data_IF_154029378772
#
_entry.id   IF_154029378772
#
_cell.length_a   1.000
_cell.length_b   1.000
_cell.length_c   1.000
_cell.angle_alpha   90.00
_cell.angle_beta   90.00
_cell.angle_gamma   90.00
#
_symmetry.space_group_name_H-M   'P 1'
#
loop_
_entity.id
_entity.type
_entity.pdbx_description
1 polymer ?
#
# COMPACT_ATOMS: atom_id res chain seq x y z
N UNK A 1 -10.98 1.08 -17.24
CA UNK A 1 -11.09 1.12 -16.05
C UNK A 1 -10.14 2.32 -15.62
N UNK A 2 -11.02 2.74 -14.70
CA UNK A 2 -10.55 4.12 -13.62
C UNK A 2 -9.42 3.61 -12.67
N UNK A 3 -8.55 3.90 -12.52
CA UNK A 3 -7.64 3.65 -11.45
C UNK A 3 -7.07 4.62 -10.64
N UNK A 4 -7.31 4.79 -9.47
CA UNK A 4 -6.68 6.14 -8.86
C UNK A 4 -5.53 5.38 -7.46
N UNK A 5 -4.17 5.97 -8.08
CA UNK A 5 -3.41 5.42 -6.59
C UNK A 5 -2.90 6.91 -5.76
N UNK A 6 -3.23 6.38 -4.54
CA UNK A 6 -3.16 7.49 -3.36
C UNK A 6 -2.14 6.86 -2.30
N UNK A 7 -1.14 7.73 -1.97
CA UNK A 7 -0.15 7.46 -1.21
C UNK A 7 0.53 8.82 -0.10
N UNK A 8 1.25 8.66 0.81
CA UNK A 8 1.73 9.14 1.89
C UNK A 8 3.41 9.14 1.94
N UNK A 9 3.49 10.41 1.71
CA UNK A 9 5.36 9.75 1.80
C UNK A 9 5.97 11.52 2.23
N UNK A 10 7.30 11.36 3.48
CA UNK A 10 8.01 11.95 3.39
C UNK A 10 8.92 12.11 2.62
N UNK A 11 10.02 11.17 2.85
CA UNK A 11 11.15 10.81 2.36
C UNK A 11 10.79 11.18 0.61
N UNK A 12 9.92 11.08 -0.36
CA UNK A 12 10.16 10.55 -1.71
C UNK A 12 9.99 9.04 -1.99
N UNK A 13 10.45 8.33 -1.21
CA UNK A 13 10.09 6.53 -1.72
C UNK A 13 9.45 6.29 -1.77
N UNK A 14 8.26 6.68 -1.02
CA UNK A 14 6.88 5.69 -1.16
C UNK A 14 6.54 6.71 -2.38
N UNK A 15 6.42 8.04 -2.81
CA UNK A 15 5.80 8.92 -3.89
C UNK A 15 6.61 8.43 -5.55
N UNK A 16 8.17 8.34 -5.06
CA UNK A 16 8.58 7.53 -6.35
C UNK A 16 7.82 5.85 -6.44
N UNK A 17 7.67 4.94 -6.07
CA UNK A 17 7.11 3.79 -6.17
C UNK A 17 5.69 4.10 -6.71
N UNK A 18 4.68 5.19 -5.93
CA UNK A 18 3.65 5.38 -6.68
C UNK A 18 3.21 5.54 -7.38
N UNK A 19 4.15 6.45 -8.34
CA UNK A 19 4.32 6.97 -9.74
C UNK A 19 4.84 5.63 -10.64
N UNK A 20 5.76 4.91 -10.33
CA UNK A 20 5.80 3.79 -11.53
C UNK A 20 5.00 2.89 -11.24
N UNK A 21 3.89 3.01 -10.10
CA UNK A 21 2.83 1.59 -10.07
C UNK A 21 1.72 2.73 -11.08
N UNK A 22 1.47 3.82 -10.59
CA UNK A 22 0.41 4.73 -11.97
C UNK A 22 1.21 4.83 -13.34
N UNK A 23 2.13 5.21 -13.72
CA UNK A 23 2.59 4.70 -14.65
C UNK A 23 2.16 3.38 -15.61
N UNK A 24 2.39 2.24 -15.07
CA UNK A 24 2.12 0.89 -15.49
C UNK A 24 0.62 0.53 -15.16
N UNK A 25 -0.11 1.60 -14.56
CA UNK A 25 -1.71 1.10 -14.40
C UNK A 25 -2.43 2.47 -15.45
N UNK A 26 -1.76 3.23 -15.97
CA UNK A 26 -2.19 4.92 -16.45
C UNK A 26 -3.39 5.12 -15.48
N UNK A 27 -3.04 5.26 -14.34
CA UNK A 27 -3.98 5.61 -12.69
C UNK A 27 -3.14 6.93 -12.86
N UNK A 28 -4.29 7.46 -11.82
CA UNK A 28 -4.75 9.03 -11.23
C UNK A 28 -3.17 8.58 -10.45
N UNK A 29 -2.74 9.94 -9.98
CA UNK A 29 -1.41 9.73 -8.78
C UNK A 29 -2.23 10.73 -8.02
N UNK A 30 -2.49 10.44 -6.71
CA UNK A 30 -2.89 11.57 -5.74
C UNK A 30 -1.71 11.38 -4.44
N UNK A 31 -1.63 12.16 -3.93
CA UNK A 31 -0.89 12.74 -2.59
C UNK A 31 -2.17 12.50 -1.74
N UNK A 32 -2.23 11.23 -0.54
CA UNK A 32 -3.33 11.37 0.36
C UNK A 32 -3.22 12.60 0.93
N UNK A 33 -2.61 13.63 1.48
CA UNK A 33 -2.75 14.91 2.12
C UNK A 33 -3.92 15.71 1.06
N UNK A 34 -4.03 15.84 -0.35
CA UNK A 34 -4.70 16.89 -0.93
C UNK A 34 -6.23 15.46 -1.34
N UNK A 35 -6.17 14.48 -0.91
CA UNK A 35 -7.33 13.79 -1.54
C UNK A 35 -8.21 14.01 -0.61
N UNK A 36 -10.02 13.65 -1.26
CA UNK A 36 -11.12 13.64 -1.07
C UNK A 36 -11.64 12.31 -0.69
N UNK A 37 -12.74 12.68 -0.26
CA UNK A 37 -13.40 11.59 -0.57
C UNK A 37 -14.10 10.87 -1.36
N UNK A 38 -14.69 11.54 -2.55
CA UNK A 38 -14.34 11.37 -3.85
C UNK A 38 -13.32 10.68 -4.49
N UNK A 39 -12.19 10.78 -4.21
CA UNK A 39 -10.78 10.21 -4.72
C UNK A 39 -10.70 8.69 -4.57
N UNK A 40 -11.15 8.61 -3.39
CA UNK A 40 -11.51 6.77 -3.20
C UNK A 40 -12.39 6.10 -3.30
N UNK A 41 -13.56 6.96 -3.76
CA UNK A 41 -14.85 6.48 -4.34
C UNK A 41 -14.67 6.67 -5.86
N UNK A 42 -14.42 7.16 -6.50
CA UNK A 42 -14.84 7.47 -7.89
C UNK A 42 -13.46 6.73 -8.92
N UNK A 43 -13.17 5.17 -8.99
CA UNK A 43 -12.44 4.38 -9.45
C UNK A 43 -12.67 2.79 -9.43
N UNK A 44 -12.51 2.25 -10.49
CA UNK A 44 -12.85 0.83 -10.58
C UNK A 44 -11.69 0.04 -10.02
N UNK A 45 -10.71 0.55 -9.48
CA UNK A 45 -9.81 -0.04 -8.72
C UNK A 45 -8.74 1.11 -7.72
N UNK A 46 -8.80 0.88 -6.67
CA UNK A 46 -8.27 1.51 -6.01
C UNK A 46 -6.58 1.04 -5.43
N UNK A 47 -5.64 1.82 -5.11
CA UNK A 47 -4.36 1.50 -4.92
C UNK A 47 -3.50 2.66 -4.01
N UNK A 48 -3.44 1.81 -2.69
CA UNK A 48 -3.80 3.02 -1.81
C UNK A 48 -1.56 2.48 -0.90
N UNK A 49 -0.90 3.14 -0.81
CA UNK A 49 0.25 2.75 -0.28
C UNK A 49 1.03 4.24 0.55
N UNK A 50 1.82 3.12 1.82
CA UNK A 50 2.37 3.96 2.97
C UNK A 50 3.53 3.51 3.33
N UNK A 51 4.64 4.09 4.01
CA UNK A 51 5.61 3.49 4.35
C UNK A 51 5.01 3.37 5.96
N UNK A 52 6.01 2.41 6.39
CA UNK A 52 6.05 2.10 7.54
C UNK A 52 7.11 3.36 8.19
N UNK A 53 6.89 3.56 9.55
CA UNK A 53 7.62 4.64 10.41
C UNK A 53 7.78 3.98 11.50
N UNK A 54 8.91 4.05 12.49
CA UNK A 54 8.90 4.00 13.85
C UNK A 54 8.77 2.56 14.25
N UNK A 55 8.12 2.08 14.80
CA UNK A 55 7.80 0.56 15.53
C UNK A 55 5.97 0.64 14.82
N UNK A 56 5.65 0.48 13.57
CA UNK A 56 4.82 0.03 12.56
C UNK A 56 3.71 1.14 12.69
N UNK A 57 4.29 2.65 12.26
CA UNK A 57 3.30 3.62 12.01
C UNK A 57 3.06 3.58 10.73
N UNK A 58 1.68 4.21 10.52
CA UNK A 58 1.60 4.68 9.30
C UNK A 58 2.26 5.99 9.04
N UNK A 59 1.89 6.72 7.74
CA UNK A 59 3.09 8.29 7.26
C UNK A 59 1.69 9.07 7.58
N UNK A 60 2.26 10.40 8.59
CA UNK A 60 1.55 11.07 8.50
C UNK A 60 0.04 11.45 8.57
N UNK A 61 0.53 12.25 6.97
CA UNK A 61 -0.60 12.62 6.53
C UNK A 61 -2.38 11.32 6.24
N UNK A 62 -1.38 10.36 6.62
CA UNK A 62 -2.61 8.79 6.60
C UNK A 62 -3.44 9.27 7.52
N UNK A 63 -3.09 9.54 8.85
CA UNK A 63 -4.25 9.94 10.32
C UNK A 63 -5.04 10.81 9.65
N UNK A 64 -5.31 11.73 8.98
CA UNK A 64 -6.75 11.68 8.27
C UNK A 64 -7.10 11.20 6.88
N UNK A 65 -6.06 10.66 6.24
CA UNK A 65 -6.27 9.96 4.93
C UNK A 65 -7.49 8.45 5.61
N UNK A 66 -7.04 8.20 6.67
CA UNK A 66 -7.77 7.01 7.04
C UNK A 66 -9.12 7.97 7.76
N UNK A 67 -9.57 9.03 8.30
CA UNK A 67 -10.65 9.42 8.62
C UNK A 67 -11.81 9.40 7.13
N UNK A 68 -11.05 9.85 6.06
CA UNK A 68 -11.48 9.99 4.90
C UNK A 68 -11.57 8.58 3.93
N UNK A 69 -11.23 7.62 4.71
CA UNK A 69 -11.43 6.37 3.83
C UNK A 69 -13.08 5.82 4.86
N UNK A 70 -12.97 6.24 6.15
CA UNK A 70 -14.25 5.64 7.15
C UNK A 70 -15.35 6.24 6.47
N UNK A 71 -15.24 7.80 5.76
CA UNK A 71 -16.58 8.36 5.14
C UNK A 71 -16.71 7.69 3.54
N UNK A 72 -15.74 6.97 2.80
CA UNK A 72 -15.93 6.52 1.83
C UNK A 72 -17.16 5.10 1.86
N UNK A 73 -17.95 4.83 0.63
CA UNK A 73 -18.28 3.69 0.63
C UNK A 73 -17.13 3.19 -0.56
N UNK A 74 -16.95 2.06 0.05
CA UNK A 74 -16.07 1.26 -0.11
C UNK A 74 -16.42 -0.32 -0.22
N UNK A 75 -17.46 -1.00 -0.04
CA UNK A 75 -18.69 -1.92 0.01
C UNK A 75 -18.32 -2.96 -1.66
N UNK A 76 -17.19 -4.04 -1.84
CA UNK A 76 -17.42 -4.65 -2.82
C UNK A 76 -16.44 -4.07 -3.55
N UNK A 77 -16.10 -2.76 -3.37
CA UNK A 77 -14.86 -1.96 -4.32
C UNK A 77 -12.86 -2.29 -4.46
N UNK A 78 -12.73 -2.74 -5.28
CA UNK A 78 -11.38 -3.61 -5.24
C UNK A 78 -10.30 -2.69 -5.01
N UNK A 79 -9.67 -3.42 -4.03
CA UNK A 79 -8.37 -2.16 -3.17
C UNK A 79 -7.19 -3.24 -3.53
N UNK A 80 -6.07 -2.73 -3.96
CA UNK A 80 -4.45 -3.20 -3.96
C UNK A 80 -4.12 -2.19 -2.85
N UNK A 81 -2.96 -2.61 -1.77
CA UNK A 81 -2.05 -2.33 -1.01
C UNK A 81 -1.14 -2.20 -1.48
N UNK A 82 0.16 -1.13 -1.05
CA UNK A 82 1.24 -1.27 -1.35
C UNK A 82 2.18 -0.27 -0.06
N UNK A 83 3.21 -1.28 0.30
CA UNK A 83 4.13 -0.34 1.86
C UNK A 83 5.32 -0.30 1.30
N UNK A 84 6.17 0.49 2.17
CA UNK A 84 7.83 0.41 2.57
C UNK A 84 7.91 -0.41 3.97
N UNK A 85 9.19 -1.02 4.03
CA UNK A 85 9.60 -1.45 5.38
C UNK A 85 11.18 -1.41 4.97
N UNK A 86 11.86 -1.64 6.14
CA UNK A 86 12.70 -2.09 6.21
C UNK A 86 13.55 -3.42 7.01
N UNK A 87 13.22 -4.59 6.09
CA UNK A 87 13.61 -5.54 6.60
C UNK A 87 15.00 -6.01 8.04
N UNK A 88 15.93 -5.29 7.30
CA UNK A 88 17.16 -5.10 8.07
C UNK A 88 17.25 -4.70 9.81
N UNK A 89 16.57 -3.29 9.30
CA UNK A 89 16.54 -2.26 10.60
C UNK A 89 15.23 -2.46 11.04
N UNK A 90 13.72 -2.99 11.09
CA UNK A 90 12.70 -2.79 11.70
C UNK A 90 12.21 -4.42 11.50
N UNK A 91 12.98 -5.64 11.51
CA UNK A 91 12.56 -6.66 12.02
C UNK A 91 11.34 -7.79 12.43
N UNK A 92 11.04 -6.23 13.47
CA UNK A 92 9.82 -6.99 14.70
C UNK A 92 8.69 -5.82 13.74
N UNK A 93 8.47 -4.80 12.99
CA UNK A 93 7.36 -4.37 12.63
C UNK A 93 7.65 -4.16 11.32
N UNK A 94 8.00 -4.93 10.57
CA UNK A 94 8.23 -4.92 9.03
C UNK A 94 6.70 -4.66 8.01
N UNK A 95 7.08 -3.28 7.23
CA UNK A 95 5.89 -2.89 6.64
C UNK A 95 4.77 -3.08 7.51
N UNK A 96 4.42 -2.88 8.38
CA UNK A 96 3.34 -3.17 9.52
C UNK A 96 2.45 -2.03 9.44
N UNK A 97 2.81 -0.64 8.56
CA UNK A 97 1.80 0.15 8.15
C UNK A 97 0.83 -0.05 7.01
N UNK A 98 1.27 -1.18 6.16
CA UNK A 98 0.64 -1.73 5.38
C UNK A 98 -1.06 -2.62 5.63
N UNK A 99 -0.71 -3.36 7.05
CA UNK A 99 -1.45 -4.16 7.93
C UNK A 99 -2.45 -2.95 8.68
N UNK A 100 -2.47 -1.43 8.91
CA UNK A 100 -3.09 -0.73 9.38
C UNK A 100 -4.17 -0.08 8.25
N UNK A 101 -3.49 0.21 6.93
CA UNK A 101 -3.84 0.27 6.10
C UNK A 101 -5.29 -0.95 5.70
N UNK A 102 -5.28 -2.03 5.45
CA UNK A 102 -6.21 -3.19 5.36
C UNK A 102 -6.97 -3.65 6.40
N UNK A 103 -6.69 -3.25 7.62
CA UNK A 103 -7.26 -3.27 8.50
C UNK A 103 -8.75 -2.06 8.34
N UNK A 104 -7.84 -0.83 8.19
CA UNK A 104 -9.52 0.22 7.69
C UNK A 104 -9.93 0.19 6.84
N UNK A 105 -9.79 -1.12 5.50
CA UNK A 105 -10.26 -0.46 4.47
C UNK A 105 -10.97 -2.08 4.28
N UNK A 106 -10.75 -2.89 4.91
CA UNK A 106 -11.80 -4.34 4.73
C UNK A 106 -12.72 -3.73 5.95
N UNK A 107 -12.75 -2.78 7.22
CA UNK A 107 -14.09 -3.08 7.71
C UNK A 107 -14.87 -1.96 6.82
N UNK A 108 -14.37 -1.40 5.98
CA UNK A 108 -15.41 -0.81 5.16
C UNK A 108 -16.25 -1.84 4.14
N UNK A 109 -15.62 -2.82 3.86
CA UNK A 109 -16.33 -4.11 3.08
C UNK A 109 -15.60 -4.01 1.74
N UNK A 110 -14.66 -3.29 1.44
CA UNK A 110 -13.52 -4.11 0.29
C UNK A 110 -13.03 -5.15 -0.18
N UNK A 111 -12.89 -5.42 -1.12
CA UNK A 111 -12.34 -6.47 -1.88
C UNK A 111 -11.24 -6.28 -1.97
N UNK A 112 -10.34 -7.32 -1.35
CA UNK A 112 -8.35 -6.45 -1.27
C UNK A 112 -8.10 -8.08 -2.55
N UNK A 113 -7.03 -7.02 -3.38
CA UNK A 113 -6.54 -8.01 -4.37
C UNK A 113 -4.81 -7.88 -4.27
N UNK A 114 -4.29 -8.32 -5.14
CA UNK A 114 -2.82 -8.51 -4.71
C UNK A 114 -2.09 -9.14 -3.71
N UNK A 115 -2.65 -9.69 -2.86
CA UNK A 115 -1.75 -10.58 -2.22
C UNK A 115 -0.52 -11.21 -2.78
N UNK A 116 0.56 -10.74 -1.87
CA UNK A 116 2.03 -11.51 -2.17
C UNK A 116 2.49 -12.60 -1.15
N UNK A 117 3.31 -13.36 -2.06
CA UNK A 117 4.08 -14.47 -1.11
C UNK A 117 5.29 -13.70 -0.02
N UNK A 118 5.95 -14.05 1.25
CA UNK A 118 6.75 -13.54 1.53
C UNK A 118 7.97 -14.32 1.60
N UNK A 119 8.46 -15.17 0.26
CA UNK A 119 9.05 -15.63 -0.07
C UNK A 119 10.21 -14.65 -0.41
N UNK A 120 11.83 -14.96 -0.46
CA UNK A 120 12.54 -13.61 -0.40
C UNK A 120 12.43 -12.34 0.66
N UNK A 121 11.67 -12.35 1.55
CA UNK A 121 12.36 -11.43 2.73
C UNK A 121 12.60 -12.28 4.04
N UNK A 122 13.62 -11.51 5.15
CA UNK A 122 13.79 -11.85 6.44
C UNK A 122 13.60 -10.69 7.13
N UNK A 123 12.54 -11.10 8.15
CA UNK A 123 11.86 -10.31 9.27
C UNK A 123 11.39 -11.52 10.41
N UNK A 124 11.14 -10.94 11.69
CA UNK A 124 11.07 -11.42 12.38
C UNK A 124 9.23 -11.60 12.66
N UNK A 125 8.85 -10.22 12.25
CA UNK A 125 6.72 -9.81 12.25
C UNK A 125 6.74 -9.65 11.55
N UNK A 126 5.49 -9.54 11.09
CA UNK A 126 5.15 -8.00 10.26
C UNK A 126 3.22 -8.40 10.23
N UNK A 127 2.88 -7.20 10.68
CA UNK A 127 1.43 -6.87 10.61
C UNK A 127 0.76 -6.60 9.16
N UNK A 128 1.69 -6.69 8.24
CA UNK A 128 1.52 -7.25 6.61
C UNK A 128 1.09 -8.26 6.39
N UNK A 129 1.19 -9.71 7.27
CA UNK A 129 1.09 -11.03 6.78
C UNK A 129 -0.02 -11.10 7.34
N UNK A 130 -1.26 -11.86 6.52
CA UNK A 130 -2.26 -12.35 7.07
C UNK A 130 -2.72 -13.63 6.28
N UNK A 131 -2.72 -14.63 6.95
CA UNK A 131 -3.08 -15.87 6.48
C UNK A 131 -1.98 -16.77 5.55
N UNK A 132 -0.27 -15.74 5.93
CA UNK A 132 0.81 -16.57 5.84
C UNK A 132 1.09 -15.85 4.17
N UNK A 133 0.58 -14.86 3.67
CA UNK A 133 0.78 -13.91 2.72
C UNK A 133 0.78 -12.49 3.23
N UNK A 134 1.43 -11.48 2.85
CA UNK A 134 1.54 -9.91 2.66
C UNK A 134 -0.19 -9.89 1.95
N UNK A 135 -0.47 -8.42 2.46
CA UNK A 135 -1.77 -8.56 2.46
C UNK A 135 -1.86 -7.71 0.96
N UNK A 136 -0.59 -7.37 0.44
CA UNK A 136 -0.62 -6.39 -0.70
C UNK A 136 1.41 -6.41 -1.53
N UNK A 137 1.57 -5.96 -2.11
CA UNK A 137 3.35 -5.70 -2.54
C UNK A 137 3.66 -4.91 -1.79
N UNK A 138 5.08 -5.50 -0.85
CA UNK A 138 5.92 -5.11 -0.29
C UNK A 138 7.75 -4.53 -0.62
N UNK A 139 7.86 -3.47 -0.45
CA UNK A 139 8.98 -3.06 -1.03
C UNK A 139 10.13 -2.73 -0.21
N UNK A 140 10.76 -3.03 -0.03
CA UNK A 140 12.50 -2.72 1.21
C UNK A 140 13.60 -2.41 0.75
N UNK A 141 13.20 -0.81 0.26
CA UNK A 141 14.51 0.31 -0.81
C UNK A 141 15.46 -0.06 -0.02
N UNK A 142 15.67 0.10 1.23
CA UNK A 142 16.81 0.22 2.21
C UNK A 142 18.10 -1.47 1.70
N UNK A 143 17.39 -1.99 2.13
CA UNK A 143 17.90 -3.78 1.77
C UNK A 143 17.85 -4.66 0.50
N UNK A 144 16.93 -4.20 -0.35
CA UNK A 144 16.61 -4.75 -1.47
C UNK A 144 16.03 -4.26 -2.73
N UNK A 145 16.16 -2.68 -2.86
CA UNK A 145 16.46 -1.88 -3.66
C UNK A 145 16.23 -2.26 -5.30
N UNK A 146 17.13 -3.20 -5.12
CA UNK A 146 17.52 -3.97 -6.96
C UNK A 146 16.59 -4.96 -6.79
N UNK A 147 15.72 -5.53 -6.08
CA UNK A 147 14.30 -6.47 -6.56
C UNK A 147 13.09 -5.59 -6.84
N UNK A 148 12.88 -4.26 -6.34
CA UNK A 148 11.40 -3.42 -5.86
C UNK A 148 11.18 -3.54 -7.76
N UNK A 149 11.39 -3.23 -8.92
CA UNK A 149 11.22 -3.37 -10.18
C UNK A 149 10.43 -4.49 -10.94
N UNK A 150 11.36 -5.68 -10.23
CA UNK A 150 10.30 -6.94 -10.62
C UNK A 150 9.58 -7.03 -9.64
N UNK A 151 9.40 -7.13 -8.32
CA UNK A 151 8.36 -6.85 -7.55
C UNK A 151 6.91 -5.78 -8.05
N UNK A 152 6.83 -5.04 -8.51
CA UNK A 152 6.15 -3.72 -8.88
C UNK A 152 5.69 -4.44 -10.30
N UNK A 153 6.56 -4.58 -11.78
CA UNK A 153 6.04 -5.34 -12.55
C UNK A 153 5.21 -7.01 -12.24
N UNK A 154 5.42 -7.44 -11.18
CA UNK A 154 4.89 -8.75 -10.96
C UNK A 154 3.42 -8.78 -10.08
N UNK A 155 3.64 -7.74 -9.59
CA UNK A 155 2.14 -7.43 -8.67
C UNK A 155 1.27 -6.83 -9.71
N UNK A 156 1.66 -5.91 -10.93
CA UNK A 156 0.73 -4.58 -11.95
C UNK A 156 0.29 -6.14 -12.40
N UNK A 157 1.03 -7.36 -12.88
CA UNK A 157 0.03 -8.24 -13.75
C UNK A 157 -1.23 -8.99 -13.10
N UNK A 158 -0.41 -9.21 -11.77
CA UNK A 158 -1.76 -9.96 -10.66
C UNK A 158 -3.15 -8.90 -10.33
N UNK A 159 -2.75 -7.92 -10.03
CA UNK A 159 -4.04 -6.54 -10.19
C UNK A 159 -4.78 -6.35 -11.05
N UNK A 160 -4.10 -6.80 -12.59
CA UNK A 160 -4.97 -5.75 -13.57
C UNK A 160 -6.43 -6.76 -14.12
#
# INVERSE_FOLDING_TARGET
MTVHVIYGSDSGRTEAAAGKIAAKLDARLIDVKDATVADFEDCDLLVLGSPTYGEGDLQMDWEAGVDLLAEAELTGKRVALFGLGDQTNYPESFADALGKLYDAVTAKGAEIVGFTDTKGYEFDVSAAVRGGRFVGLVLDQDGQAGKSEKRIASWISQIL
#
